data_IF_743180567629
#
_entry.id   IF_743180567629
#
_cell.length_a   1.000
_cell.length_b   1.000
_cell.length_c   1.000
_cell.angle_alpha   90.00
_cell.angle_beta   90.00
_cell.angle_gamma   90.00
#
_symmetry.space_group_name_H-M   'P 1'
#
loop_
_entity.id
_entity.type
_entity.pdbx_description
1 polymer ?
#
# COMPACT_ATOMS: atom_id res chain seq x y z
N UNK A 1 22.44 -6.08 0.85
CA UNK A 1 21.38 -6.37 1.43
C UNK A 1 20.05 -5.00 1.78
N UNK A 2 19.12 -5.42 0.65
CA UNK A 2 18.53 -3.64 0.92
C UNK A 2 17.54 -4.02 1.82
N UNK A 3 17.18 -2.92 2.51
CA UNK A 3 15.87 -2.59 3.68
C UNK A 3 14.79 -2.86 3.05
N UNK A 4 14.64 -3.20 1.96
CA UNK A 4 13.32 -3.28 1.14
C UNK A 4 13.31 -4.96 1.09
N UNK A 5 14.18 -5.94 1.23
CA UNK A 5 14.18 -7.13 1.48
C UNK A 5 13.21 -8.06 2.04
N UNK A 6 13.18 -7.42 3.50
CA UNK A 6 12.10 -7.74 4.97
C UNK A 6 10.91 -7.46 4.37
N UNK A 7 10.59 -6.73 3.82
CA UNK A 7 9.12 -6.37 3.75
C UNK A 7 8.15 -7.46 2.85
N UNK A 8 8.55 -8.18 1.92
CA UNK A 8 8.31 -9.33 0.99
C UNK A 8 8.18 -10.91 2.23
N UNK A 9 9.04 -10.72 2.58
CA UNK A 9 9.04 -12.38 3.30
C UNK A 9 8.53 -12.66 4.59
N UNK A 10 7.18 -11.91 5.44
CA UNK A 10 6.38 -12.07 6.05
C UNK A 10 4.59 -12.40 5.66
N UNK A 11 4.43 -11.97 4.13
CA UNK A 11 3.62 -12.76 3.56
C UNK A 11 3.74 -13.80 3.58
N UNK A 12 2.94 -15.21 4.51
CA UNK A 12 3.38 -16.06 4.17
C UNK A 12 1.95 -16.96 3.57
N UNK A 13 1.38 -16.64 3.01
CA UNK A 13 0.11 -17.01 2.02
C UNK A 13 0.63 -16.41 0.77
N UNK A 14 0.29 -17.45 -0.43
CA UNK A 14 0.49 -17.05 -1.45
C UNK A 14 -0.21 -15.39 -1.97
N UNK A 15 0.13 -15.08 -2.86
CA UNK A 15 -0.55 -13.21 -2.72
C UNK A 15 -0.82 -13.70 -4.17
N UNK A 16 -2.01 -13.76 -4.55
CA UNK A 16 -3.13 -13.46 -5.57
C UNK A 16 -3.05 -12.55 -6.67
N UNK A 17 -3.44 -10.94 -5.47
CA UNK A 17 -3.52 -9.90 -5.96
C UNK A 17 -2.75 -8.81 -5.09
N UNK A 18 -2.37 -7.82 -5.67
CA UNK A 18 -1.63 -6.33 -5.06
C UNK A 18 -2.17 -4.88 -5.23
N UNK A 19 -2.27 -4.29 -4.66
CA UNK A 19 -2.46 -2.74 -4.76
C UNK A 19 -1.10 -2.04 -4.39
N UNK A 20 -0.45 -1.21 -5.05
CA UNK A 20 0.18 -0.06 -5.02
C UNK A 20 0.41 1.48 -5.04
N UNK A 21 0.21 1.73 -4.06
CA UNK A 21 -0.17 3.60 -4.06
C UNK A 21 0.94 3.64 -4.40
N UNK A 22 1.19 4.70 -5.33
CA UNK A 22 2.01 6.09 -5.98
C UNK A 22 3.44 5.79 -6.01
N UNK A 23 3.83 4.48 -6.80
CA UNK A 23 5.04 3.62 -6.16
C UNK A 23 6.14 3.25 -7.69
N UNK A 24 6.85 3.10 -8.06
CA UNK A 24 8.10 2.40 -8.97
C UNK A 24 8.19 0.94 -8.74
N UNK A 25 8.54 0.70 -7.22
CA UNK A 25 8.85 -0.64 -6.85
C UNK A 25 7.84 -1.30 -6.74
N UNK A 26 6.45 -1.35 -7.69
CA UNK A 26 5.81 -2.62 -8.38
C UNK A 26 6.50 -3.62 -8.81
N UNK A 27 7.50 -2.90 -9.45
CA UNK A 27 8.68 -3.87 -10.56
C UNK A 27 8.89 -4.76 -9.62
N UNK A 28 9.51 -4.67 -8.70
CA UNK A 28 10.55 -5.62 -7.65
C UNK A 28 9.42 -6.46 -7.40
N UNK A 29 8.09 -6.57 -6.72
CA UNK A 29 7.17 -7.47 -6.32
C UNK A 29 6.71 -8.03 -7.59
N UNK A 30 6.76 -7.85 -8.60
CA UNK A 30 6.12 -8.24 -9.76
C UNK A 30 7.28 -9.53 -10.38
N UNK A 31 8.19 -9.00 -9.89
CA UNK A 31 9.43 -9.82 -10.23
C UNK A 31 9.33 -11.03 -9.47
N UNK A 32 9.52 -10.78 -7.90
CA UNK A 32 9.46 -11.83 -7.07
C UNK A 32 8.52 -12.48 -6.93
N UNK A 33 7.34 -12.15 -7.14
CA UNK A 33 5.45 -12.72 -7.24
C UNK A 33 5.04 -12.91 -8.64
N UNK A 34 5.81 -13.62 -9.61
CA UNK A 34 5.00 -13.51 -11.16
C UNK A 34 3.43 -14.33 -11.37
N UNK A 35 3.31 -15.13 -10.46
CA UNK A 35 1.89 -15.42 -10.25
C UNK A 35 1.15 -14.31 -10.28
N UNK A 36 1.40 -13.31 -8.88
CA UNK A 36 0.41 -12.36 -8.46
C UNK A 36 -0.01 -11.27 -9.80
N UNK A 37 -1.12 -10.74 -9.58
CA UNK A 37 -1.93 -9.47 -10.37
C UNK A 37 -1.43 -8.27 -9.40
N UNK A 38 -0.62 -7.43 -10.18
CA UNK A 38 -0.14 -5.97 -9.49
C UNK A 38 -0.68 -4.85 -9.95
N UNK A 39 -1.36 -4.34 -9.01
CA UNK A 39 -2.01 -3.01 -9.98
C UNK A 39 -1.46 -1.86 -8.92
N UNK A 40 -0.73 -1.22 -9.45
CA UNK A 40 0.00 0.21 -9.55
C UNK A 40 -0.98 1.33 -9.92
N UNK A 41 -1.78 2.12 -9.08
CA UNK A 41 -2.29 3.33 -8.98
C UNK A 41 -1.60 4.48 -8.83
N UNK A 42 -2.31 6.01 -9.64
CA UNK A 42 -1.51 7.10 -9.42
C UNK A 42 -2.64 8.14 -9.89
N UNK A 43 -2.50 9.19 -9.25
CA UNK A 43 -3.60 10.42 -9.95
C UNK A 43 -3.27 10.81 -11.98
N UNK A 44 -1.97 10.83 -11.58
CA UNK A 44 -1.54 10.65 -12.82
C UNK A 44 -1.41 9.53 -14.13
N UNK A 45 -1.75 9.19 -15.35
CA UNK A 45 -1.05 8.12 -16.15
C UNK A 45 0.58 8.43 -16.41
N UNK A 46 1.33 7.71 -15.54
CA UNK A 46 2.65 7.71 -14.74
C UNK A 46 3.17 6.08 -15.05
N UNK A 47 3.17 6.04 -16.49
CA UNK A 47 3.21 4.23 -17.00
C UNK A 47 4.68 4.71 -17.30
N UNK A 48 5.42 3.78 -16.72
CA UNK A 48 6.99 3.31 -17.68
C UNK A 48 6.99 2.46 -19.08
N UNK A 49 7.66 3.08 -19.72
CA UNK A 49 8.14 2.20 -21.30
C UNK A 49 7.89 0.60 -21.00
N UNK A 50 8.12 0.27 -20.10
CA UNK A 50 8.11 -0.85 -19.76
C UNK A 50 8.09 -1.84 -18.31
N UNK A 51 7.26 -2.91 -18.53
CA UNK A 51 6.57 -3.13 -17.12
C UNK A 51 6.61 -4.91 -17.55
N UNK A 52 6.57 -5.26 -16.57
CA UNK A 52 6.20 -6.70 -16.34
C UNK A 52 4.94 -7.45 -17.25
N UNK A 53 3.69 -8.32 -17.54
CA UNK A 53 3.22 -8.74 -17.89
C UNK A 53 1.83 -9.02 -16.65
N UNK A 54 2.22 -9.19 -15.19
CA UNK A 54 1.12 -9.35 -14.30
C UNK A 54 0.93 -7.79 -13.53
N UNK A 55 2.11 -6.92 -14.37
CA UNK A 55 1.51 -5.16 -13.38
C UNK A 55 0.48 -4.37 -14.70
N UNK A 56 -0.42 -3.80 -13.90
CA UNK A 56 -1.34 -3.16 -14.52
C UNK A 56 -1.37 -1.68 -13.96
N UNK A 57 -2.18 -0.84 -14.68
CA UNK A 57 -1.84 0.93 -14.13
C UNK A 57 -3.41 1.07 -13.86
N UNK A 58 -3.68 1.78 -13.31
CA UNK A 58 -5.12 2.35 -13.08
C UNK A 58 -4.84 4.13 -12.45
N UNK A 59 -5.81 4.43 -13.06
CA UNK A 59 -5.59 6.34 -12.71
C UNK A 59 -6.87 6.39 -12.35
N UNK A 60 -6.20 6.76 -10.85
CA UNK A 60 -7.28 6.85 -9.17
C UNK A 60 -6.36 7.94 -8.72
N UNK A 61 -7.58 9.02 -7.85
CA UNK A 61 -6.93 9.62 -6.50
C UNK A 61 -7.59 8.74 -5.52
N UNK A 62 -6.19 8.34 -4.49
CA UNK A 62 -6.39 7.94 -3.43
C UNK A 62 -7.15 8.66 -2.33
N UNK A 63 -7.67 9.89 -2.22
CA UNK A 63 -7.66 10.78 -1.57
C UNK A 63 -9.58 10.43 -1.85
N UNK A 64 -10.14 9.92 -3.13
CA UNK A 64 -11.26 9.52 -3.21
C UNK A 64 -12.07 8.03 -2.65
N UNK A 65 -12.94 8.09 -3.20
CA UNK A 65 -13.37 6.73 -3.09
C UNK A 65 -12.89 5.64 -4.14
N UNK A 66 -12.20 4.46 -3.94
CA UNK A 66 -11.51 3.39 -4.61
C UNK A 66 -12.32 2.75 -5.34
N UNK A 67 -12.01 2.68 -6.65
CA UNK A 67 -13.22 1.98 -7.82
C UNK A 67 -12.96 0.70 -7.32
N UNK A 68 -12.26 0.11 -6.65
CA UNK A 68 -11.85 -1.52 -6.61
C UNK A 68 -13.14 -2.06 -5.46
N UNK A 69 -13.81 -3.49 -5.54
CA UNK A 69 -14.84 -4.06 -4.71
C UNK A 69 -14.30 -4.18 -3.10
N UNK A 70 -14.63 -4.57 -2.41
CA UNK A 70 -14.60 -4.76 -1.26
C UNK A 70 -13.95 -6.44 -1.06
N UNK A 71 -12.42 -6.49 -0.21
CA UNK A 71 -11.76 -8.07 -0.22
C UNK A 71 -11.51 -8.39 -1.19
N UNK A 72 -10.74 -7.57 -2.07
CA UNK A 72 -10.47 -7.62 -3.73
C UNK A 72 -9.02 -7.81 -3.87
N UNK A 73 -8.61 -7.11 -2.67
CA UNK A 73 -6.63 -7.19 -3.02
C UNK A 73 -6.01 -8.17 -1.75
N UNK A 74 -5.47 -9.05 -1.69
CA UNK A 74 -4.37 -9.96 -0.36
C UNK A 74 -3.32 -8.72 -0.25
N UNK A 75 -2.99 -7.62 -0.64
CA UNK A 75 -2.09 -6.85 -0.33
C UNK A 75 -2.23 -5.40 -0.57
N UNK A 76 -2.04 -4.81 0.12
CA UNK A 76 -2.22 -3.66 0.11
C UNK A 76 -0.90 -2.59 0.24
N UNK A 77 -0.15 -1.82 -0.59
CA UNK A 77 0.51 -1.50 -0.54
C UNK A 77 0.62 0.49 -0.57
N UNK A 78 0.56 1.39 0.83
CA UNK A 78 1.05 2.60 0.79
C UNK A 78 2.16 3.15 0.66
N UNK A 79 2.86 4.28 0.03
CA UNK A 79 4.19 4.55 0.38
C UNK A 79 4.63 5.94 -0.07
N UNK A 80 4.44 6.65 0.27
CA UNK A 80 5.18 8.36 -0.10
C UNK A 80 4.33 8.95 -0.42
N UNK A 81 3.28 9.17 0.48
CA UNK A 81 1.74 9.59 0.38
C UNK A 81 1.97 11.10 1.37
N UNK A 82 2.39 10.91 2.08
CA UNK A 82 3.11 11.99 3.00
C UNK A 82 3.04 13.66 1.69
N UNK A 83 2.30 14.71 2.48
CA UNK A 83 1.58 16.06 1.75
C UNK A 83 1.19 15.59 0.38
N UNK A 84 0.44 14.48 0.00
CA UNK A 84 -0.75 14.27 -1.20
C UNK A 84 -2.03 13.68 -0.03
N UNK A 85 -1.94 13.12 0.73
CA UNK A 85 -3.45 12.81 1.66
C UNK A 85 -3.49 13.79 2.76
N UNK A 86 -4.43 14.45 2.60
CA UNK A 86 -5.24 14.74 3.92
C UNK A 86 -5.71 14.28 4.98
N UNK A 87 -6.69 13.58 5.00
CA UNK A 87 -7.46 12.38 5.66
C UNK A 87 -6.49 10.81 5.57
N UNK A 88 -5.87 11.23 6.22
CA UNK A 88 -5.25 9.31 6.28
C UNK A 88 -6.37 9.10 7.09
N UNK A 89 -7.25 8.89 7.95
CA UNK A 89 -8.52 7.82 8.17
C UNK A 89 -8.95 7.61 6.85
N UNK A 90 -9.63 8.14 6.41
CA UNK A 90 -10.35 8.19 5.42
C UNK A 90 -9.45 7.08 4.23
N UNK A 91 -8.26 7.16 4.03
CA UNK A 91 -7.21 6.78 3.17
C UNK A 91 -7.30 4.90 3.50
N UNK A 92 -7.23 4.89 4.90
CA UNK A 92 -6.79 3.58 5.57
C UNK A 92 -8.52 2.91 5.67
N UNK A 93 -9.28 3.82 5.70
CA UNK A 93 -10.35 2.98 5.80
C UNK A 93 -10.71 2.26 4.34
N UNK A 94 -10.45 2.89 3.51
CA UNK A 94 -10.25 2.31 1.84
C UNK A 94 -9.22 1.32 1.68
N UNK A 95 -8.49 1.41 2.08
CA UNK A 95 -7.22 0.23 2.24
C UNK A 95 -7.57 -1.00 3.05
N UNK A 96 -8.30 -1.05 4.00
CA UNK A 96 -9.12 -2.14 4.29
C UNK A 96 -10.20 -2.60 4.11
N UNK A 97 -10.89 -1.97 3.56
CA UNK A 97 -12.54 -2.15 2.53
C UNK A 97 -11.56 -2.74 1.85
N UNK A 98 -10.93 -2.53 0.73
CA UNK A 98 -10.52 -3.26 -0.56
C UNK A 98 -9.38 -4.21 -0.24
N UNK A 99 -9.15 -4.69 0.91
CA UNK A 99 -8.24 -5.74 1.47
C UNK A 99 -9.02 -6.82 1.97
N UNK A 100 -9.25 -8.01 1.65
CA UNK A 100 -9.33 -9.23 1.74
C UNK A 100 -8.84 -9.44 3.24
N UNK A 101 -9.89 -10.25 4.27
CA UNK A 101 -9.62 -10.89 5.24
C UNK A 101 -8.66 -11.68 5.31
N UNK A 102 -7.57 -11.31 6.33
CA UNK A 102 -6.35 -12.29 6.01
C UNK A 102 -5.52 -11.43 5.48
N UNK A 103 -5.96 -10.80 4.87
CA UNK A 103 -4.86 -10.04 3.37
C UNK A 103 -3.56 -8.77 4.79
N UNK A 104 -3.17 -8.44 3.95
CA UNK A 104 -2.04 -7.11 4.71
C UNK A 104 -2.16 -5.92 3.92
N UNK A 105 -2.28 -4.61 4.82
CA UNK A 105 -1.98 -3.03 4.51
C UNK A 105 -0.85 -3.00 4.86
N UNK A 106 0.17 -2.64 4.55
CA UNK A 106 1.91 -2.23 4.62
C UNK A 106 1.55 -0.46 4.39
N UNK A 107 2.00 0.75 5.06
CA UNK A 107 2.33 2.24 5.07
C UNK A 107 3.88 1.80 5.35
N UNK A 108 4.32 2.57 4.29
CA UNK A 108 5.79 2.91 4.00
C UNK A 108 5.37 4.62 3.99
N UNK A 109 5.86 5.49 4.92
CA UNK A 109 5.92 6.81 4.84
C UNK A 109 7.24 7.65 5.70
N UNK A 110 7.47 8.58 4.91
CA UNK A 110 8.45 9.32 5.77
C UNK A 110 8.03 10.04 6.89
N UNK A 111 9.43 9.61 7.81
CA UNK A 111 9.16 10.23 9.16
C UNK A 111 10.17 12.04 8.89
N UNK A 112 8.73 12.21 8.99
CA UNK A 112 9.29 14.31 9.04
C UNK A 112 9.48 14.79 10.65
N UNK A 113 10.86 14.25 11.45
CA UNK A 113 11.31 15.23 12.13
C UNK A 113 11.88 16.47 11.61
N UNK A 114 10.52 17.67 11.43
CA UNK A 114 11.36 19.03 11.53
C UNK A 114 12.84 19.41 11.81
N UNK A 115 13.56 19.49 11.51
CA UNK A 115 15.50 19.39 11.45
C UNK A 115 15.20 20.78 12.28
N UNK A 116 14.98 20.77 13.52
CA UNK A 116 16.86 21.34 14.31
C UNK A 116 17.40 20.32 14.83
N UNK A 117 17.25 19.34 14.93
CA UNK A 117 18.14 18.38 15.61
C UNK A 117 18.28 16.97 14.83
N UNK A 118 17.91 16.23 13.43
CA UNK A 118 18.05 14.85 13.06
C UNK A 118 18.79 15.10 11.37
N UNK A 119 20.12 14.72 11.20
CA UNK A 119 20.24 14.56 10.11
C UNK A 119 19.75 13.39 9.69
N UNK A 120 18.82 12.33 9.88
CA UNK A 120 18.28 11.41 9.13
C UNK A 120 17.15 11.07 8.83
N UNK A 121 16.42 11.14 7.69
CA UNK A 121 14.51 11.08 7.58
C UNK A 121 14.67 9.79 7.61
N UNK A 122 14.14 9.13 8.45
CA UNK A 122 13.75 7.46 8.72
C UNK A 122 12.68 6.97 8.20
N UNK A 123 12.00 6.29 7.21
CA UNK A 123 10.73 5.89 6.59
C UNK A 123 10.11 4.95 8.00
N UNK A 124 8.79 5.22 8.40
CA UNK A 124 7.77 4.83 9.41
C UNK A 124 7.17 3.81 8.08
N UNK A 125 7.72 2.10 8.76
CA UNK A 125 6.53 1.10 8.25
C UNK A 125 5.99 0.39 9.01
N UNK A 126 4.59 0.91 8.68
CA UNK A 126 3.43 0.12 9.37
C UNK A 126 2.71 -0.89 8.53
N UNK A 127 2.83 -2.23 9.60
CA UNK A 127 2.22 -3.51 9.26
C UNK A 127 0.66 -3.47 9.86
N UNK A 128 -0.24 -4.14 8.98
CA UNK A 128 -1.16 -4.36 9.72
C UNK A 128 -2.31 -5.35 8.97
N UNK A 129 -2.32 -6.88 9.61
CA UNK A 129 -3.16 -7.53 8.66
C UNK A 129 -4.56 -7.48 9.21
N UNK A 130 -5.06 -7.73 7.82
CA UNK A 130 -6.45 -7.54 8.28
C UNK A 130 -7.40 -8.85 8.77
N UNK A 131 -8.09 -8.89 10.13
CA UNK A 131 -8.88 -9.83 11.16
C UNK A 131 -9.72 -10.98 9.70
N UNK A 132 -9.78 -11.94 10.11
CA UNK A 132 -10.16 -13.05 9.48
C UNK A 132 -12.07 -12.64 9.75
N UNK A 133 -12.31 -11.71 9.02
CA UNK A 133 -13.95 -11.83 9.67
C UNK A 133 -14.23 -10.02 9.10
N UNK A 134 -13.18 -9.15 8.72
CA UNK A 134 -12.95 -8.22 8.03
C UNK A 134 -12.63 -7.02 8.81
N UNK A 135 -12.46 -5.96 8.84
CA UNK A 135 -12.29 -4.79 9.45
C UNK A 135 -13.50 -3.97 9.83
N UNK A 136 -12.98 -4.26 11.36
CA UNK A 136 -14.62 -2.93 11.77
C UNK A 136 -14.96 -1.74 11.58
N UNK A 137 -16.27 -1.61 10.77
CA UNK A 137 -16.82 -0.39 10.07
C UNK A 137 -16.96 0.95 11.02
N UNK A 138 -15.70 0.92 12.11
CA UNK A 138 -16.06 1.99 13.29
C UNK A 138 -14.91 2.60 12.91
N UNK A 139 -14.69 3.87 12.68
CA UNK A 139 -13.40 5.00 12.41
C UNK A 139 -13.00 5.02 13.21
N UNK A 140 -13.38 5.12 14.85
CA UNK A 140 -12.74 5.10 15.60
C UNK A 140 -11.45 4.03 15.87
N UNK A 141 -11.10 3.26 14.96
CA UNK A 141 -9.76 2.70 15.48
C UNK A 141 -8.37 3.44 14.41
N UNK A 142 -8.72 3.96 14.06
CA UNK A 142 -7.82 5.13 13.07
C UNK A 142 -7.18 6.06 13.60
N UNK A 143 -7.42 6.49 15.19
CA UNK A 143 -6.94 7.26 15.74
C UNK A 143 -5.62 6.72 17.04
N UNK A 144 -5.69 5.37 16.72
CA UNK A 144 -4.55 4.98 17.72
C UNK A 144 -3.47 4.61 17.32
N UNK A 145 -2.79 5.87 16.12
CA UNK A 145 -1.55 5.58 15.33
C UNK A 145 -1.11 6.04 16.57
#
# INVERSE_FOLDING_TARGET
>A
MSVQDLAYGQCKSPIPSALFLLTKCRRDFADAYPSAQVIGSDLSPCQPEWVPPNVHFEVADASLQWPWKDDYFDFVHVRYLFGAIHDWPALFCEAYRCCAPGGWVQSCEADYVHRRIAREAHSVKVWRQVPVGGWPNNRRLAETG
#
